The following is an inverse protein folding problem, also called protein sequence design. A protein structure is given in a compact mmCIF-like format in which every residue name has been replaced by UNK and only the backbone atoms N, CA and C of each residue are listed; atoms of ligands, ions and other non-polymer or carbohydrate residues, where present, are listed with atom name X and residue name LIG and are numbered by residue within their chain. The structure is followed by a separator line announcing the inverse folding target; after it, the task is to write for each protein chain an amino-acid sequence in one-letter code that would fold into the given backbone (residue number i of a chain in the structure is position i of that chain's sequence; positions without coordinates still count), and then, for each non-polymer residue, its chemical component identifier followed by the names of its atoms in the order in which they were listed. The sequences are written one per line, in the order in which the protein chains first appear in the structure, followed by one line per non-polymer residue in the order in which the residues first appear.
data_IF_649102164091
#
_entry.id   IF_649102164091
#
_cell.length_a   1.000
_cell.length_b   1.000
_cell.length_c   1.000
_cell.angle_alpha   90.00
_cell.angle_beta   90.00
_cell.angle_gamma   90.00
#
_symmetry.space_group_name_H-M   'P 1'
#
loop_
_entity.id
_entity.type
_entity.pdbx_description
1 polymer ?
#
# COMPACT_ATOMS: atom_id res chain seq x y z
N UNK A 1 10.48 -24.69 -39.90
CA UNK A 1 9.95 -23.84 -39.76
C UNK A 1 9.45 -23.27 -38.38
N UNK A 2 9.22 -24.40 -37.58
CA UNK A 2 8.31 -24.71 -36.50
C UNK A 2 9.86 -24.08 -35.04
N UNK A 3 11.07 -24.60 -35.57
CA UNK A 3 11.83 -24.86 -33.92
C UNK A 3 12.48 -22.95 -33.92
N UNK A 4 12.06 -22.23 -34.76
CA UNK A 4 12.77 -20.70 -35.18
C UNK A 4 11.60 -20.11 -34.31
N UNK A 5 9.81 -20.17 -33.81
CA UNK A 5 8.81 -19.80 -33.45
C UNK A 5 9.17 -20.27 -31.78
N UNK A 6 9.37 -21.27 -31.44
CA UNK A 6 9.46 -21.42 -30.20
C UNK A 6 10.62 -21.09 -29.34
N UNK A 7 11.81 -20.57 -30.37
CA UNK A 7 13.02 -19.59 -29.23
C UNK A 7 13.09 -18.54 -29.64
N UNK A 8 11.88 -17.92 -29.91
CA UNK A 8 11.43 -16.20 -30.15
C UNK A 8 10.49 -16.29 -28.47
N UNK A 9 9.47 -17.08 -28.79
CA UNK A 9 8.56 -17.14 -27.34
C UNK A 9 9.14 -17.09 -25.87
N UNK A 10 10.20 -17.99 -25.93
CA UNK A 10 11.14 -18.33 -24.93
C UNK A 10 11.65 -17.15 -24.51
N UNK A 11 12.24 -16.17 -25.48
CA UNK A 11 13.66 -15.38 -25.28
C UNK A 11 12.82 -14.16 -24.88
N UNK A 12 11.70 -13.70 -25.01
CA UNK A 12 10.42 -12.96 -24.88
C UNK A 12 10.20 -13.02 -23.70
N UNK A 13 9.55 -13.82 -23.48
CA UNK A 13 8.97 -14.70 -21.40
C UNK A 13 10.09 -14.08 -20.59
N UNK A 14 11.46 -14.70 -21.10
CA UNK A 14 12.95 -14.59 -20.13
C UNK A 14 13.31 -12.92 -20.27
N UNK A 15 12.88 -12.16 -21.27
CA UNK A 15 13.03 -10.83 -21.01
C UNK A 15 11.55 -10.27 -20.53
N UNK A 16 10.56 -9.90 -20.67
CA UNK A 16 9.61 -9.66 -19.57
C UNK A 16 10.22 -10.24 -18.22
N UNK A 17 10.63 -11.09 -17.34
CA UNK A 17 10.67 -11.66 -16.69
C UNK A 17 12.00 -11.05 -15.72
N UNK A 18 13.10 -10.55 -16.40
CA UNK A 18 14.13 -10.10 -16.53
C UNK A 18 13.43 -8.38 -15.99
N UNK A 19 12.60 -7.66 -16.81
CA UNK A 19 12.47 -6.33 -16.94
C UNK A 19 11.18 -6.53 -15.22
N UNK A 20 10.27 -7.34 -15.20
CA UNK A 20 9.99 -7.42 -14.21
C UNK A 20 10.96 -7.67 -12.59
N UNK A 21 12.18 -8.41 -12.91
CA UNK A 21 12.71 -8.77 -11.83
C UNK A 21 13.83 -7.19 -11.60
N UNK A 22 13.96 -6.40 -12.48
CA UNK A 22 14.07 -5.06 -12.20
C UNK A 22 13.35 -4.25 -11.57
N UNK A 23 11.94 -4.32 -11.53
CA UNK A 23 11.02 -3.14 -10.91
C UNK A 23 11.00 -3.47 -9.45
N UNK A 24 11.35 -4.50 -8.96
CA UNK A 24 10.88 -5.45 -8.03
C UNK A 24 11.37 -4.65 -6.56
N UNK A 25 12.37 -4.44 -7.01
CA UNK A 25 13.78 -3.41 -6.33
C UNK A 25 13.37 -1.66 -6.10
N UNK A 26 11.95 -1.30 -6.81
CA UNK A 26 11.98 -0.24 -6.17
C UNK A 26 11.27 0.11 -5.23
N UNK A 27 11.81 1.04 -4.10
CA UNK A 27 11.60 1.18 -2.81
C UNK A 27 10.34 2.04 -3.29
N UNK A 28 9.21 1.05 -1.98
CA UNK A 28 8.26 2.04 -2.15
C UNK A 28 7.83 2.37 -0.55
N UNK A 29 7.04 3.91 -0.53
CA UNK A 29 6.63 3.96 0.37
C UNK A 29 5.06 3.69 1.25
N UNK A 30 4.94 2.91 2.28
CA UNK A 30 3.59 2.27 2.86
C UNK A 30 3.13 3.04 3.63
N UNK A 31 1.88 3.58 3.82
CA UNK A 31 1.41 4.59 4.62
C UNK A 31 0.29 3.98 5.44
N UNK A 32 0.21 3.57 6.99
CA UNK A 32 -1.10 2.71 7.39
C UNK A 32 -1.58 4.11 8.30
N UNK A 33 -2.97 4.22 8.05
CA UNK A 33 -3.85 5.46 8.07
C UNK A 33 -4.64 4.83 9.76
N UNK A 34 -4.54 5.56 10.57
CA UNK A 34 -5.82 5.33 11.70
C UNK A 34 -6.75 6.15 11.41
N UNK A 35 -6.91 6.99 10.78
CA UNK A 35 -8.33 7.64 9.88
C UNK A 35 -7.72 8.59 9.71
N UNK A 36 -9.12 9.70 9.24
CA UNK A 36 -9.03 11.12 8.45
C UNK A 36 -10.47 11.72 9.13
N UNK A 37 -9.76 13.06 9.50
CA UNK A 37 -11.45 13.96 9.16
C UNK A 37 -10.93 15.39 8.31
N UNK A 38 -12.12 16.00 8.31
CA UNK A 38 -12.23 17.03 7.36
C UNK A 38 -12.47 18.40 8.58
N UNK A 39 -11.77 19.14 8.27
CA UNK A 39 -11.65 20.66 9.21
C UNK A 39 -11.84 21.80 9.11
N UNK A 40 -12.12 23.11 9.03
CA UNK A 40 -12.43 24.28 8.35
C UNK A 40 -10.68 24.91 8.83
N UNK A 41 -10.33 25.29 8.22
CA UNK A 41 -8.76 26.29 8.59
C UNK A 41 -8.79 27.14 9.62
N UNK A 42 -9.92 27.76 10.08
CA UNK A 42 -9.90 28.21 11.54
C UNK A 42 -9.55 27.63 12.46
N UNK A 43 -10.73 26.51 12.74
CA UNK A 43 -10.68 25.43 13.63
C UNK A 43 -8.85 24.61 13.68
N UNK A 44 -8.53 24.52 12.63
CA UNK A 44 -6.99 23.86 12.40
C UNK A 44 -5.90 24.88 12.92
N UNK A 45 -6.16 26.20 12.71
CA UNK A 45 -5.25 27.56 13.45
C UNK A 45 -5.72 27.40 15.08
N UNK A 46 -6.71 26.63 15.88
CA UNK A 46 -7.13 27.11 17.16
C UNK A 46 -6.34 25.28 17.56
N UNK A 47 -5.87 24.47 16.84
CA UNK A 47 -5.68 23.33 17.70
C UNK A 47 -4.05 24.20 18.92
N UNK A 48 -4.37 23.31 19.93
CA UNK A 48 -3.09 23.78 20.42
C UNK A 48 -2.79 22.33 21.45
N UNK A 49 -1.38 22.14 22.48
CA UNK A 49 -1.41 21.45 22.95
C UNK A 49 -1.93 20.79 24.13
N UNK A 50 -2.86 19.95 23.73
CA UNK A 50 -3.74 19.02 24.54
C UNK A 50 -5.04 19.00 23.78
N UNK A 51 -5.04 19.35 22.51
CA UNK A 51 -6.49 19.23 21.37
C UNK A 51 -6.37 18.07 21.67
N UNK A 52 -8.07 17.84 21.16
CA UNK A 52 -8.26 16.38 20.73
C UNK A 52 -8.73 16.15 19.43
N UNK A 53 -8.57 15.39 18.36
CA UNK A 53 -9.21 15.55 17.20
C UNK A 53 -9.90 14.42 16.99
N UNK A 54 -11.27 14.26 16.94
CA UNK A 54 -12.09 13.23 16.75
C UNK A 54 -11.50 13.13 14.94
N UNK A 55 -11.49 11.65 14.44
CA UNK A 55 -11.26 10.68 13.21
C UNK A 55 -12.70 10.25 12.85
N UNK A 56 -13.21 10.25 11.50
CA UNK A 56 -14.17 9.71 10.78
C UNK A 56 -14.36 8.23 11.02
N UNK A 57 -13.43 7.61 11.64
CA UNK A 57 -13.13 6.08 11.86
C UNK A 57 -13.37 5.25 13.54
N UNK A 58 -14.17 4.20 13.28
CA UNK A 58 -14.92 3.85 14.91
C UNK A 58 -13.53 2.84 15.28
N UNK A 59 -13.32 3.35 16.45
CA UNK A 59 -12.32 2.13 17.27
C UNK A 59 -12.52 0.50 17.12
N UNK A 60 -11.87 0.24 16.60
CA UNK A 60 -11.67 -1.24 16.04
C UNK A 60 -12.15 -1.75 15.20
N UNK A 61 -12.30 -0.41 14.10
CA UNK A 61 -12.31 -1.13 12.71
C UNK A 61 -10.81 -1.03 11.93
N UNK A 62 -10.90 -1.68 10.69
CA UNK A 62 -9.46 -2.36 10.21
C UNK A 62 -8.95 -0.80 9.73
N UNK A 63 -7.81 -0.80 9.88
CA UNK A 63 -6.44 0.38 9.14
C UNK A 63 -6.73 0.89 7.92
N UNK A 64 -6.55 1.05 7.50
CA UNK A 64 -6.25 1.04 5.65
C UNK A 64 -5.05 1.24 5.56
N UNK A 65 -4.37 0.64 4.64
CA UNK A 65 -3.16 0.33 4.18
C UNK A 65 -2.79 1.05 2.42
N UNK A 66 -2.24 2.37 3.01
CA UNK A 66 -1.85 2.94 1.21
C UNK A 66 -0.45 2.46 0.81
N UNK A 67 -0.15 2.28 -0.89
CA UNK A 67 1.09 2.54 -0.74
C UNK A 67 1.00 3.25 -2.27
N UNK A 68 2.06 4.37 -2.30
CA UNK A 68 2.08 5.68 -3.46
C UNK A 68 0.33 6.37 -3.52
N UNK A 69 -0.11 6.28 -2.39
CA UNK A 69 -1.58 6.52 -2.67
C UNK A 69 -2.78 6.30 -2.15
N UNK A 70 -2.60 4.72 -3.00
CA UNK A 70 -3.41 3.67 -3.46
C UNK A 70 -4.03 2.81 -2.30
N UNK A 71 -5.16 2.40 -1.79
CA UNK A 71 -5.42 1.33 -1.37
C UNK A 71 -5.09 0.23 -1.59
N UNK A 72 -3.90 -0.58 -1.06
CA UNK A 72 -3.38 -2.24 -1.21
C UNK A 72 -4.34 -2.93 -0.27
N UNK A 73 -4.65 -2.56 1.06
CA UNK A 73 -4.32 -3.42 2.36
C UNK A 73 -5.38 -2.87 3.19
N UNK A 74 -6.28 -3.86 3.97
CA UNK A 74 -7.08 -3.50 5.15
C UNK A 74 -5.95 -4.20 6.21
N UNK A 75 -6.25 -3.73 7.88
CA UNK A 75 -5.16 -4.50 9.10
C UNK A 75 -5.86 -4.09 10.31
N UNK A 76 -5.41 -4.80 10.77
CA UNK A 76 -5.48 -4.51 12.35
C UNK A 76 -4.09 -3.52 12.75
N UNK A 77 -4.39 -3.04 14.17
CA UNK A 77 -3.25 -2.82 14.38
C UNK A 77 -2.90 -3.28 16.10
N UNK A 78 -1.64 -4.08 15.54
CA UNK A 78 -0.77 -5.38 16.93
C UNK A 78 0.24 -4.48 17.19
N UNK A 79 0.83 -4.81 18.78
CA UNK A 79 1.85 -4.61 19.17
C UNK A 79 2.99 -5.74 19.10
N UNK A 80 4.36 -5.90 18.09
CA UNK A 80 4.80 -7.06 18.24
C UNK A 80 6.79 -5.97 18.50
N UNK A 81 7.44 -6.78 19.54
CA UNK A 81 8.32 -6.37 20.04
C UNK A 81 8.75 -4.96 20.66
N UNK A 82 7.35 -4.46 21.28
CA UNK A 82 7.31 -3.21 21.28
C UNK A 82 7.28 -2.26 20.68
N UNK A 83 6.96 -2.44 19.63
CA UNK A 83 6.96 -1.54 18.53
C UNK A 83 5.66 -1.46 17.70
N UNK A 84 4.79 -0.84 17.14
CA UNK A 84 3.14 -1.05 16.01
C UNK A 84 3.86 -1.77 14.87
N UNK A 85 2.69 -2.84 14.74
CA UNK A 85 3.10 -3.43 13.65
C UNK A 85 1.09 -3.20 12.61
N UNK A 86 1.33 -3.82 11.95
CA UNK A 86 -0.33 -4.32 11.22
C UNK A 86 -0.10 -5.52 10.74
N UNK A 87 -1.37 -5.96 11.27
CA UNK A 87 -1.49 -7.40 10.33
C UNK A 87 -2.76 -7.28 9.65
N UNK A 88 -2.26 -7.74 8.28
CA UNK A 88 -3.05 -7.73 7.59
C UNK A 88 -4.29 -8.80 7.13
N UNK A 89 -5.51 -8.44 6.87
CA UNK A 89 -7.03 -8.63 7.03
C UNK A 89 -7.46 -9.28 6.08
N UNK A 90 -7.18 -7.95 4.65
CA UNK A 90 -7.65 -8.29 3.37
C UNK A 90 -6.85 -7.69 3.03
N UNK A 91 -6.04 -7.80 1.16
CA UNK A 91 -5.20 -7.73 0.78
C UNK A 91 -5.68 -7.62 -0.75
N UNK A 92 -5.50 -6.62 -1.78
CA UNK A 92 -5.80 -6.95 -3.28
C UNK A 92 -4.42 -7.92 -3.60
N UNK A 93 -4.72 -8.17 -5.23
CA UNK A 93 -3.96 -9.59 -6.15
C UNK A 93 -2.91 -8.88 -5.95
N UNK A 94 -1.38 -9.75 -6.21
CA UNK A 94 -0.25 -9.07 -6.79
C UNK A 94 -0.39 -8.42 -7.58
N UNK A 95 -1.35 -8.43 -9.23
CA UNK A 95 -1.04 -8.24 -10.26
C UNK A 95 -1.48 -6.92 -9.96
N UNK A 96 -2.81 -7.05 -9.41
CA UNK A 96 -3.79 -5.75 -9.19
C UNK A 96 -2.77 -4.33 -8.43
N UNK A 97 -1.63 -4.83 -7.75
CA UNK A 97 -0.82 -4.66 -6.60
C UNK A 97 0.23 -3.41 -7.61
N UNK A 98 0.61 -4.09 -9.15
CA UNK A 98 2.09 -3.63 -9.90
C UNK A 98 1.05 -2.58 -10.47
N UNK A 99 -0.24 -2.87 -11.28
CA UNK A 99 -0.87 -1.92 -11.67
C UNK A 99 -1.40 -0.69 -11.22
N UNK A 100 -1.75 -1.09 -10.15
CA UNK A 100 -2.06 0.19 -9.34
C UNK A 100 -0.55 0.96 -8.43
N UNK A 101 0.46 0.33 -8.41
CA UNK A 101 1.65 1.12 -8.21
C UNK A 101 2.27 1.90 -9.14
N UNK A 102 2.65 1.36 -10.47
CA UNK A 102 2.91 1.72 -11.76
C UNK A 102 2.12 2.96 -12.85
#
# INVERSE_FOLDING_TARGET
MSELQEKTEQKDALQEKRNLDLILDIPLHLTVELGRTKMLVKDLLQLNQGSVVELGKLAGELLDVFVNSKLVARGEAVVVNEKFGVRLVDIISPVERVEKIV
#
